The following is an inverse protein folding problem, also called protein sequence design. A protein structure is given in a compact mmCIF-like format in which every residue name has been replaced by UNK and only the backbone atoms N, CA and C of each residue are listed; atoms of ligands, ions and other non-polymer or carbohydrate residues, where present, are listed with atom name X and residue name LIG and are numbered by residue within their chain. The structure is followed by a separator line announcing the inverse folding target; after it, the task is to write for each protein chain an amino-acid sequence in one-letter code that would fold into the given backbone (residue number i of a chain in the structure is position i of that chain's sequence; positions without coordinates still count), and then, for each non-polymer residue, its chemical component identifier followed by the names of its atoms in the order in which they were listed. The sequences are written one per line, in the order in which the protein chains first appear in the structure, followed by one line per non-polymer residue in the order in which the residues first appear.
data_IF_047130989336
#
_entry.id   IF_047130989336
#
_cell.length_a   1.000
_cell.length_b   1.000
_cell.length_c   1.000
_cell.angle_alpha   90.00
_cell.angle_beta   90.00
_cell.angle_gamma   90.00
#
_symmetry.space_group_name_H-M   'P 1'
#
loop_
_entity.id
_entity.type
_entity.pdbx_description
1 polymer ?
#
# COMPACT_ATOMS: atom_id res chain seq x y z
N UNK A 1 15.64 -0.04 -35.44
CA UNK A 1 14.97 0.81 -35.35
C UNK A 1 16.55 1.97 -33.91
N UNK A 2 17.41 1.73 -34.00
CA UNK A 2 18.12 2.25 -33.55
C UNK A 2 18.12 2.87 -31.75
N UNK A 3 17.40 1.85 -31.17
CA UNK A 3 16.92 1.50 -29.81
C UNK A 3 17.95 1.16 -28.89
N UNK A 4 18.77 0.98 -27.98
CA UNK A 4 19.82 0.50 -27.47
C UNK A 4 19.31 0.31 -25.91
N UNK A 5 20.07 -0.82 -25.46
CA UNK A 5 19.58 -1.08 -23.60
C UNK A 5 20.06 -0.21 -22.91
N UNK A 6 19.36 0.13 -21.69
CA UNK A 6 20.45 0.72 -20.72
C UNK A 6 20.10 0.09 -19.41
N UNK A 7 20.67 -0.94 -19.06
CA UNK A 7 20.08 -1.90 -17.68
C UNK A 7 18.39 -2.65 -18.41
N UNK A 8 17.52 -2.43 -17.83
CA UNK A 8 16.11 -2.85 -18.11
C UNK A 8 15.40 -1.97 -18.76
N UNK A 9 16.18 -0.87 -19.17
CA UNK A 9 15.26 0.89 -20.14
C UNK A 9 15.77 0.23 -21.60
N UNK A 10 14.78 0.88 -21.94
CA UNK A 10 15.13 1.55 -23.66
C UNK A 10 16.00 2.73 -23.91
N UNK A 11 16.41 3.10 -24.74
CA UNK A 11 16.94 4.20 -24.93
C UNK A 11 16.93 4.47 -26.42
N UNK A 12 16.14 5.45 -27.09
CA UNK A 12 15.89 5.79 -28.65
C UNK A 12 17.16 7.06 -28.97
N UNK A 13 17.01 7.03 -30.46
CA UNK A 13 17.92 8.23 -31.24
C UNK A 13 17.36 9.14 -30.94
N UNK A 14 16.38 9.49 -30.41
CA UNK A 14 15.54 11.14 -30.32
C UNK A 14 15.50 11.52 -29.04
N UNK A 15 16.26 10.35 -27.92
CA UNK A 15 16.07 11.13 -26.36
C UNK A 15 14.74 10.47 -25.87
N UNK A 16 14.08 9.10 -26.77
CA UNK A 16 13.16 8.49 -26.36
C UNK A 16 13.83 7.57 -25.01
N UNK A 17 13.11 7.18 -24.07
CA UNK A 17 13.46 6.66 -23.10
C UNK A 17 11.86 5.94 -22.40
N UNK A 18 12.23 4.15 -22.36
CA UNK A 18 11.06 3.70 -22.26
C UNK A 18 11.10 2.88 -20.94
N UNK A 19 10.06 2.40 -20.16
CA UNK A 19 11.14 2.06 -18.89
C UNK A 19 9.95 0.99 -18.72
N UNK A 20 10.64 -0.54 -18.41
CA UNK A 20 9.62 -1.94 -18.25
C UNK A 20 7.84 -1.52 -17.81
N UNK A 21 7.41 -2.70 -18.30
CA UNK A 21 6.35 -2.65 -17.70
C UNK A 21 5.86 -3.69 -17.04
N UNK A 22 5.59 -3.97 -15.36
CA UNK A 22 5.67 -4.50 -14.66
C UNK A 22 3.91 -5.29 -14.64
N UNK A 23 4.20 -7.20 -14.67
CA UNK A 23 2.83 -7.12 -14.27
C UNK A 23 2.41 -7.77 -12.84
N UNK A 24 1.53 -8.35 -12.34
CA UNK A 24 1.65 -8.58 -11.04
C UNK A 24 2.38 -9.52 -10.56
N UNK A 25 2.39 -10.56 -11.25
CA UNK A 25 2.65 -11.75 -11.00
C UNK A 25 4.57 -11.96 -11.38
N UNK A 26 4.88 -10.79 -11.71
CA UNK A 26 6.55 -10.14 -11.99
C UNK A 26 6.99 -10.38 -10.45
N UNK A 27 6.19 -10.14 -9.54
CA UNK A 27 6.32 -9.79 -7.80
C UNK A 27 5.87 -10.70 -6.68
N UNK A 28 6.45 -10.64 -6.03
CA UNK A 28 6.10 -11.60 -4.60
C UNK A 28 6.51 -10.87 -3.35
N UNK A 29 5.94 -11.70 -2.47
CA UNK A 29 6.93 -11.21 -0.91
C UNK A 29 8.33 -11.18 -0.90
N UNK A 30 8.49 -9.95 -0.64
CA UNK A 30 9.54 -9.10 -0.75
C UNK A 30 10.78 -9.66 -1.75
N UNK A 31 10.12 -9.99 -3.45
CA UNK A 31 10.86 -10.53 -4.17
C UNK A 31 10.67 -9.09 -5.62
N UNK A 32 10.63 -8.32 -5.94
CA UNK A 32 10.53 -7.42 -7.23
C UNK A 32 10.98 -8.20 -8.44
N UNK A 33 11.85 -9.53 -7.99
CA UNK A 33 12.18 -10.29 -9.68
C UNK A 33 11.60 -11.27 -9.04
N UNK A 34 10.69 -11.58 -9.13
CA UNK A 34 9.81 -13.09 -9.21
C UNK A 34 9.73 -13.89 -10.31
N UNK A 35 9.46 -13.22 -10.75
CA UNK A 35 9.19 -13.66 -12.63
C UNK A 35 9.46 -12.66 -13.33
N UNK A 36 9.80 -13.65 -14.68
CA UNK A 36 10.65 -12.82 -15.62
C UNK A 36 10.53 -13.96 -16.98
N UNK A 37 10.40 -12.34 -18.38
CA UNK A 37 10.43 -13.10 -19.43
C UNK A 37 11.32 -13.48 -20.02
N UNK A 38 12.42 -13.25 -19.51
CA UNK A 38 13.99 -13.56 -19.87
C UNK A 38 13.62 -14.89 -20.66
N UNK A 39 14.55 -15.05 -21.85
CA UNK A 39 14.52 -16.44 -22.51
C UNK A 39 13.64 -16.61 -23.14
N UNK A 40 12.33 -15.85 -23.31
CA UNK A 40 11.13 -16.39 -24.03
C UNK A 40 10.96 -15.64 -25.35
N UNK A 41 10.80 -16.84 -26.31
CA UNK A 41 10.43 -16.28 -27.88
C UNK A 41 9.41 -15.80 -27.66
N UNK A 42 7.93 -16.30 -27.14
CA UNK A 42 6.93 -15.88 -27.53
C UNK A 42 6.49 -16.05 -25.87
N UNK A 43 5.40 -15.10 -26.35
CA UNK A 43 4.47 -15.21 -24.67
C UNK A 43 3.61 -16.14 -24.36
N UNK A 44 3.45 -17.12 -23.20
CA UNK A 44 2.82 -17.85 -22.48
C UNK A 44 1.37 -17.29 -22.59
N UNK A 45 0.42 -18.48 -23.33
CA UNK A 45 -0.82 -18.32 -23.56
C UNK A 45 -1.50 -18.56 -22.16
N UNK A 46 -1.51 -19.16 -21.35
CA UNK A 46 -1.47 -19.20 -20.18
C UNK A 46 -0.96 -18.51 -18.87
N UNK A 47 -0.39 -17.58 -19.73
CA UNK A 47 0.38 -16.67 -18.77
C UNK A 47 0.97 -16.70 -18.03
N UNK A 48 1.97 -18.15 -18.01
CA UNK A 48 3.00 -18.58 -16.69
C UNK A 48 4.15 -17.56 -17.51
N UNK A 49 5.00 -17.63 -15.99
CA UNK A 49 6.03 -17.20 -16.05
C UNK A 49 7.38 -18.25 -15.98
N UNK A 50 8.71 -18.17 -16.58
CA UNK A 50 9.51 -19.18 -15.97
C UNK A 50 10.07 -19.30 -14.60
N UNK A 51 10.12 -20.07 -13.91
CA UNK A 51 11.07 -20.40 -12.77
C UNK A 51 12.30 -19.31 -12.35
N UNK A 52 12.44 -18.50 -11.99
CA UNK A 52 13.62 -17.65 -12.06
C UNK A 52 14.70 -18.39 -11.05
N UNK A 53 15.94 -18.81 -11.34
CA UNK A 53 16.42 -19.52 -10.49
C UNK A 53 17.20 -19.01 -8.89
N UNK A 54 17.69 -19.53 -8.14
CA UNK A 54 18.66 -18.97 -6.38
C UNK A 54 19.28 -18.09 -7.34
N UNK A 55 20.41 -19.07 -8.06
CA UNK A 55 21.47 -18.43 -9.04
C UNK A 55 21.57 -17.01 -9.66
N UNK A 56 20.17 -17.23 -10.25
CA UNK A 56 19.89 -15.57 -10.72
C UNK A 56 19.70 -14.46 -9.93
N UNK A 57 18.97 -14.99 -8.61
CA UNK A 57 18.25 -14.47 -7.66
C UNK A 57 19.53 -13.47 -7.00
N UNK A 58 20.67 -14.35 -6.96
CA UNK A 58 21.76 -14.14 -5.87
C UNK A 58 22.84 -13.35 -6.72
N UNK A 59 22.70 -12.69 -8.28
CA UNK A 59 23.40 -11.83 -8.89
C UNK A 59 22.49 -10.57 -8.88
N UNK A 60 23.18 -9.51 -7.87
CA UNK A 60 22.92 -8.16 -7.61
C UNK A 60 22.60 -7.53 -9.10
N UNK A 61 23.17 -7.71 -10.07
CA UNK A 61 22.67 -7.07 -11.16
C UNK A 61 21.62 -7.80 -12.23
N UNK A 62 21.00 -8.92 -11.63
CA UNK A 62 20.00 -9.25 -12.53
C UNK A 62 18.68 -8.39 -12.01
N UNK A 63 17.52 -8.11 -13.08
CA UNK A 63 17.15 -7.18 -13.34
C UNK A 63 15.49 -8.18 -13.81
N UNK A 64 14.00 -8.08 -13.75
CA UNK A 64 13.15 -9.20 -14.23
C UNK A 64 12.98 -8.55 -15.52
N UNK A 65 13.25 -9.17 -16.67
CA UNK A 65 12.83 -8.63 -17.93
C UNK A 65 11.49 -8.72 -18.25
N UNK A 66 10.67 -7.64 -18.53
CA UNK A 66 9.28 -7.78 -19.13
C UNK A 66 8.77 -7.90 -20.06
N UNK A 67 7.23 -8.45 -20.22
CA UNK A 67 6.50 -8.46 -21.51
C UNK A 67 7.18 -7.09 -22.41
N UNK A 68 6.25 -5.63 -22.01
CA UNK A 68 6.08 -4.65 -22.58
C UNK A 68 7.17 -3.34 -21.94
N UNK A 69 7.41 -2.45 -22.54
CA UNK A 69 7.89 -1.14 -21.88
C UNK A 69 7.23 -0.20 -22.38
N UNK A 70 7.13 1.10 -21.61
CA UNK A 70 6.53 2.15 -21.75
C UNK A 70 7.26 2.98 -22.00
N UNK A 71 6.66 4.42 -22.34
CA UNK A 71 7.06 5.93 -22.56
C UNK A 71 7.42 6.27 -20.68
N UNK A 72 8.76 7.00 -20.64
CA UNK A 72 9.15 6.95 -19.37
C UNK A 72 8.32 8.34 -18.89
N UNK A 73 7.76 9.38 -20.07
CA UNK A 73 7.36 10.69 -19.77
C UNK A 73 5.78 10.15 -18.49
N UNK A 74 5.26 9.34 -19.56
CA UNK A 74 3.97 8.74 -18.53
C UNK A 74 3.57 7.99 -17.27
N UNK A 75 4.84 7.18 -17.16
CA UNK A 75 5.00 6.59 -16.26
C UNK A 75 5.15 7.84 -15.24
N UNK A 76 6.34 8.63 -15.15
CA UNK A 76 6.67 10.03 -13.93
C UNK A 76 5.35 10.74 -13.96
N UNK A 77 4.91 11.07 -15.18
CA UNK A 77 3.85 11.87 -14.90
C UNK A 77 2.68 10.89 -13.98
N UNK A 78 2.06 9.87 -14.39
CA UNK A 78 0.98 8.98 -13.70
C UNK A 78 1.82 8.74 -11.68
N UNK A 79 3.03 8.37 -12.12
CA UNK A 79 3.16 8.02 -10.16
C UNK A 79 3.73 9.03 -9.53
N UNK A 80 3.65 10.41 -10.33
CA UNK A 80 3.95 12.16 -9.32
C UNK A 80 2.62 11.98 -8.54
N UNK A 81 2.95 12.25 -7.09
CA UNK A 81 2.11 12.57 -6.48
C UNK A 81 1.68 14.30 -6.33
N UNK A 82 0.98 14.26 -7.47
CA UNK A 82 0.63 15.91 -7.66
C UNK A 82 -1.24 15.42 -8.36
N UNK A 83 -2.11 16.25 -7.52
CA UNK A 83 -3.50 15.98 -8.23
C UNK A 83 -3.72 15.85 -9.55
N UNK A 84 -4.81 14.91 -9.68
CA UNK A 84 -4.82 14.27 -11.08
C UNK A 84 -5.18 15.26 -12.01
N UNK A 85 -6.11 16.67 -11.63
CA UNK A 85 -6.59 17.52 -12.46
C UNK A 85 -5.07 18.71 -12.60
N UNK A 86 -4.36 18.45 -12.16
CA UNK A 86 -3.34 19.05 -12.56
C UNK A 86 -2.27 18.62 -13.57
N UNK A 87 -2.08 16.87 -13.69
CA UNK A 87 -1.82 16.36 -14.82
C UNK A 87 -2.69 16.70 -16.02
N UNK A 88 -3.81 16.79 -15.58
CA UNK A 88 -5.18 16.83 -16.95
C UNK A 88 -4.54 17.90 -17.72
N UNK A 89 -4.82 18.97 -16.91
CA UNK A 89 -4.48 20.54 -17.65
C UNK A 89 -2.90 20.86 -18.04
N UNK A 90 -1.91 19.94 -17.56
CA UNK A 90 -0.78 19.86 -17.91
C UNK A 90 -0.57 19.08 -19.35
N UNK A 91 -1.89 17.86 -19.69
CA UNK A 91 -1.25 17.57 -21.25
C UNK A 91 -2.09 18.49 -22.31
N UNK A 92 -3.34 19.26 -21.70
CA UNK A 92 -3.74 20.05 -22.70
C UNK A 92 -2.90 21.76 -22.60
N UNK A 93 -2.05 21.96 -22.06
CA UNK A 93 -0.76 22.92 -22.47
C UNK A 93 -1.44 23.93 -21.71
N UNK A 94 -2.48 23.69 -20.57
CA UNK A 94 -3.64 24.92 -20.02
C UNK A 94 -2.91 25.77 -18.97
N UNK A 95 -2.24 26.77 -19.61
CA UNK A 95 -1.83 27.49 -18.17
C UNK A 95 -2.87 27.96 -16.77
N UNK A 96 -4.10 28.26 -17.58
CA UNK A 96 -4.87 28.92 -16.67
C UNK A 96 -5.22 27.67 -15.67
N UNK A 97 -5.71 26.56 -16.16
CA UNK A 97 -6.15 25.70 -15.64
C UNK A 97 -5.50 24.54 -14.39
N UNK A 98 -4.40 25.05 -14.90
CA UNK A 98 -2.91 24.70 -14.19
C UNK A 98 -3.20 25.55 -12.51
N UNK A 99 -3.17 27.02 -12.91
CA UNK A 99 -3.26 27.83 -11.83
C UNK A 99 -4.48 27.45 -11.31
N UNK A 100 -5.31 27.13 -11.43
CA UNK A 100 -6.63 26.96 -10.75
C UNK A 100 -6.49 26.29 -9.87
N UNK A 101 -5.85 24.48 -10.09
CA UNK A 101 -5.85 23.38 -9.55
C UNK A 101 -4.31 23.48 -8.43
N UNK A 102 -3.54 24.80 -9.07
CA UNK A 102 -2.20 25.05 -7.75
C UNK A 102 -3.01 25.82 -6.77
N UNK A 103 -3.77 26.73 -7.13
CA UNK A 103 -4.57 27.64 -5.55
C UNK A 103 -5.26 26.84 -4.94
N UNK A 104 -6.04 25.86 -5.76
CA UNK A 104 -6.91 24.82 -4.70
C UNK A 104 -5.72 23.63 -3.77
N UNK A 105 -4.78 23.79 -4.33
CA UNK A 105 -3.97 22.46 -3.47
C UNK A 105 -2.97 23.16 -2.77
N UNK A 106 -3.11 24.61 -2.99
CA UNK A 106 -2.29 25.88 -1.90
C UNK A 106 -3.11 25.64 -0.43
N UNK A 107 -4.62 26.21 -1.02
CA UNK A 107 -5.50 26.20 0.53
C UNK A 107 -5.31 25.07 0.66
N UNK A 108 -5.21 23.41 0.54
CA UNK A 108 -5.14 22.45 1.30
C UNK A 108 -3.83 22.31 2.62
N UNK A 109 -3.40 23.25 2.19
CA UNK A 109 -2.16 23.49 3.05
C UNK A 109 -2.65 23.96 5.21
N UNK A 110 -4.11 24.88 4.77
CA UNK A 110 -4.91 25.56 5.89
C UNK A 110 -5.33 24.06 6.64
N UNK A 111 -5.49 24.43 7.97
CA UNK A 111 -6.54 23.39 8.60
C UNK A 111 -7.77 23.33 8.17
N UNK A 112 -7.75 21.86 7.88
CA UNK A 112 -9.28 21.01 7.88
C UNK A 112 -10.40 21.65 8.00
N UNK A 113 -10.29 22.32 9.57
CA UNK A 113 -11.47 22.45 10.04
C UNK A 113 -11.69 24.04 9.84
N UNK A 114 -10.83 24.63 9.06
CA UNK A 114 -11.01 26.10 8.57
C UNK A 114 -11.33 26.10 7.36
N UNK A 115 -11.64 25.06 7.06
CA UNK A 115 -11.94 24.60 5.26
C UNK A 115 -13.24 24.01 5.12
N UNK A 116 -14.07 23.90 6.73
CA UNK A 116 -15.60 23.57 6.63
C UNK A 116 -16.63 24.91 6.11
N UNK A 117 -17.65 24.32 5.90
CA UNK A 117 -18.32 25.28 5.11
C UNK A 117 -18.95 26.76 6.10
N UNK A 118 -19.17 26.40 7.38
CA UNK A 118 -19.02 27.10 8.49
C UNK A 118 -18.57 28.10 9.01
N UNK A 119 -17.31 27.75 8.41
CA UNK A 119 -16.15 28.15 8.92
C UNK A 119 -15.53 28.92 8.00
N UNK A 120 -15.81 29.52 7.01
CA UNK A 120 -15.23 29.91 5.03
C UNK A 120 -15.31 31.11 4.85
N UNK A 121 -16.26 31.75 5.99
CA UNK A 121 -16.73 33.28 6.43
C UNK A 121 -15.32 33.66 6.72
N UNK A 122 -14.89 33.06 7.96
CA UNK A 122 -13.76 33.36 9.07
C UNK A 122 -12.37 33.26 8.38
N UNK A 123 -12.37 32.34 7.37
CA UNK A 123 -10.83 31.95 7.02
C UNK A 123 -10.76 32.48 5.73
N UNK A 124 -12.17 33.48 5.26
CA UNK A 124 -11.60 33.86 4.07
C UNK A 124 -10.71 35.17 4.07
N UNK A 125 -9.79 35.73 4.52
CA UNK A 125 -9.07 36.59 4.89
C UNK A 125 -7.90 35.46 4.57
N UNK A 126 -7.63 34.82 5.31
CA UNK A 126 -6.21 33.76 6.03
C UNK A 126 -6.07 33.32 4.36
N UNK A 127 -7.14 32.50 4.05
CA UNK A 127 -7.33 31.60 2.21
C UNK A 127 -6.52 32.57 1.68
N UNK A 128 -7.20 34.09 1.19
CA UNK A 128 -6.63 34.96 0.38
C UNK A 128 -5.08 35.13 0.55
N UNK A 129 -4.72 35.74 1.57
CA UNK A 129 -3.62 35.92 2.24
C UNK A 129 -2.19 35.00 1.68
N UNK A 130 -3.01 33.83 2.40
CA UNK A 130 -1.98 32.17 1.58
C UNK A 130 -1.79 31.98 0.21
N UNK A 131 -2.90 32.60 -0.71
CA UNK A 131 -2.65 31.84 -2.14
C UNK A 131 -1.78 33.17 -2.59
N UNK A 132 -1.78 34.61 -2.23
CA UNK A 132 -0.83 35.71 -2.52
C UNK A 132 0.50 35.71 -1.69
N UNK A 133 0.74 35.11 -0.83
CA UNK A 133 1.96 34.50 -0.73
C UNK A 133 2.53 33.19 -0.92
N UNK A 134 2.17 32.12 -1.47
CA UNK A 134 2.27 31.40 -2.42
C UNK A 134 2.48 31.41 -3.49
N UNK A 135 1.98 31.80 -4.36
CA UNK A 135 1.47 31.95 -5.78
C UNK A 135 1.48 33.31 -6.00
N UNK A 136 1.63 34.48 -5.55
CA UNK A 136 1.57 35.57 -6.39
C UNK A 136 -0.05 36.19 -6.23
N UNK A 137 -0.41 37.43 -7.03
CA UNK A 137 -1.07 38.43 -6.96
C UNK A 137 -2.32 38.01 -8.11
N UNK A 138 -1.82 36.64 -8.94
CA UNK A 138 -2.76 36.09 -10.50
C UNK A 138 -3.26 34.74 -9.63
N UNK A 139 -3.02 34.56 -8.46
CA UNK A 139 -3.75 33.29 -7.84
C UNK A 139 -5.00 33.76 -7.22
N UNK A 140 -5.42 35.55 -7.26
CA UNK A 140 -6.39 35.77 -6.55
C UNK A 140 -7.05 36.50 -7.99
N UNK A 141 -6.77 36.68 -8.91
CA UNK A 141 -7.18 37.16 -10.47
C UNK A 141 -8.67 36.38 -11.07
N UNK A 142 -9.88 37.67 -11.20
CA UNK A 142 -10.85 37.15 -11.78
C UNK A 142 -10.98 36.10 -12.68
N UNK A 143 -10.29 35.54 -13.11
CA UNK A 143 -10.09 34.68 -14.42
C UNK A 143 -9.88 33.47 -13.21
N UNK A 144 -9.30 33.48 -11.61
CA UNK A 144 -9.13 32.37 -11.83
C UNK A 144 -9.71 31.90 -10.51
N UNK A 145 -10.81 33.29 -9.82
CA UNK A 145 -11.74 32.84 -8.68
C UNK A 145 -12.61 32.86 -9.62
N UNK A 146 -13.02 33.74 -10.53
CA UNK A 146 -14.40 33.83 -10.81
C UNK A 146 -15.00 35.43 -10.28
N UNK A 147 -16.78 35.28 -9.82
CA UNK A 147 -17.06 36.44 -9.84
C UNK A 147 -16.80 37.01 -8.42
N UNK A 148 -16.42 36.35 -7.23
CA UNK A 148 -15.95 37.00 -5.66
C UNK A 148 -15.09 35.97 -5.29
N UNK A 149 -14.42 36.34 -4.43
CA UNK A 149 -13.76 34.98 -3.68
C UNK A 149 -14.64 34.43 -2.65
N UNK A 150 -15.31 34.69 -1.90
CA UNK A 150 -16.33 33.73 -0.94
C UNK A 150 -17.24 32.61 -1.88
N UNK A 151 -17.60 32.33 -3.19
CA UNK A 151 -18.14 32.09 -4.11
C UNK A 151 -17.00 30.88 -4.70
N UNK A 152 -16.08 31.71 -5.06
CA UNK A 152 -14.83 30.15 -5.07
C UNK A 152 -14.25 29.59 -4.07
N UNK A 153 -13.96 30.06 -3.21
CA UNK A 153 -13.68 28.97 -2.01
C UNK A 153 -14.89 28.03 -1.39
N UNK A 154 -15.80 28.53 -1.01
CA UNK A 154 -17.05 27.44 -1.16
C UNK A 154 -17.36 26.04 -2.06
N UNK A 155 -16.90 26.69 -3.32
CA UNK A 155 -16.65 25.40 -4.25
C UNK A 155 -15.14 24.26 -4.17
N UNK A 156 -14.03 25.27 -4.15
CA UNK A 156 -12.61 24.88 -3.60
C UNK A 156 -12.14 24.38 -2.34
N UNK A 157 -13.52 24.33 -1.43
CA UNK A 157 -12.74 24.09 -0.08
C UNK A 157 -12.69 22.44 0.32
N UNK A 158 -14.02 22.22 -0.61
CA UNK A 158 -13.88 20.69 -0.05
C UNK A 158 -13.24 19.75 -1.10
N UNK A 159 -12.37 20.60 -2.46
CA UNK A 159 -11.93 19.83 -2.56
C UNK A 159 -10.13 19.88 -2.52
N UNK A 160 -9.58 20.77 -2.12
CA UNK A 160 -8.82 21.30 -1.10
C UNK A 160 -8.37 20.15 0.21
N UNK A 161 -9.62 19.97 1.10
CA UNK A 161 -9.34 19.37 1.77
C UNK A 161 -9.22 17.22 1.32
N UNK A 162 -9.72 17.47 0.05
CA UNK A 162 -9.42 15.67 -0.30
C UNK A 162 -7.99 16.05 -1.26
N UNK A 163 -7.40 17.34 -1.43
CA UNK A 163 -6.22 17.40 -1.82
C UNK A 163 -4.85 17.05 -0.53
N UNK A 164 -5.48 17.93 0.67
CA UNK A 164 -4.70 17.42 1.87
C UNK A 164 -4.42 16.06 1.99
N UNK A 165 -5.91 15.53 2.14
CA UNK A 165 -5.49 13.85 2.35
C UNK A 165 -4.75 13.00 0.79
N UNK A 166 -4.86 13.36 0.05
CA UNK A 166 -4.41 12.65 -0.81
C UNK A 166 -2.88 12.55 -1.52
N UNK A 167 -2.49 14.62 -1.81
CA UNK A 167 -1.80 15.02 -2.25
C UNK A 167 -1.09 15.85 -1.21
N UNK A 168 -0.74 15.62 0.12
CA UNK A 168 -0.51 16.63 0.81
C UNK A 168 0.69 17.83 0.46
N UNK A 169 0.78 19.05 0.77
CA UNK A 169 2.14 19.95 0.59
C UNK A 169 2.42 19.87 1.85
N UNK A 170 3.96 20.31 2.09
CA UNK A 170 4.69 20.23 2.96
C UNK A 170 4.68 21.34 3.31
N UNK A 171 5.64 22.44 4.17
CA UNK A 171 6.50 23.71 4.42
C UNK A 171 6.91 23.65 2.97
N UNK A 172 8.10 22.51 2.69
CA UNK A 172 9.16 22.79 2.04
C UNK A 172 8.37 22.95 0.13
N UNK A 173 7.78 22.26 -0.20
CA UNK A 173 6.51 21.88 -0.80
C UNK A 173 6.27 23.40 -0.98
N UNK A 174 5.62 24.09 0.26
CA UNK A 174 5.21 25.49 -0.42
C UNK A 174 6.27 26.45 -0.58
N UNK A 175 7.27 26.33 0.05
CA UNK A 175 8.15 27.18 -0.16
C UNK A 175 9.09 27.17 -1.63
N UNK A 176 9.15 25.88 -1.98
CA UNK A 176 9.69 25.67 -3.28
C UNK A 176 8.41 26.05 -4.71
N UNK A 177 7.02 26.02 -4.73
CA UNK A 177 6.28 26.37 -4.65
C UNK A 177 6.33 28.24 -4.68
N UNK A 178 6.75 28.58 -3.74
CA UNK A 178 6.91 30.51 -3.89
C UNK A 178 8.03 30.71 -4.65
N UNK A 179 9.15 30.04 -4.70
CA UNK A 179 10.55 30.30 -5.07
C UNK A 179 10.75 29.84 -6.82
N UNK A 180 9.27 29.03 -6.97
CA UNK A 180 9.55 28.29 -8.30
C UNK A 180 9.36 29.34 -9.22
N UNK A 181 9.10 28.05 -10.51
CA UNK A 181 9.30 28.79 -11.35
C UNK A 181 7.49 29.82 -11.50
N UNK A 182 7.18 30.62 -12.27
CA UNK A 182 6.61 31.73 -12.50
C UNK A 182 5.16 31.11 -13.77
N UNK A 183 5.54 30.78 -14.71
CA UNK A 183 4.75 30.18 -15.25
C UNK A 183 4.02 28.85 -14.89
N UNK A 184 2.39 28.77 -15.10
CA UNK A 184 2.23 27.64 -14.04
C UNK A 184 2.43 26.22 -14.76
N UNK A 185 2.02 26.16 -16.13
CA UNK A 185 3.15 24.79 -16.59
C UNK A 185 4.40 24.66 -16.00
N UNK A 186 5.12 25.44 -16.16
CA UNK A 186 6.57 25.54 -15.91
C UNK A 186 6.82 25.26 -14.16
N UNK A 187 6.07 25.49 -13.60
CA UNK A 187 5.66 25.38 -11.73
C UNK A 187 5.37 23.92 -12.13
N UNK A 188 3.77 23.87 -12.87
CA UNK A 188 3.38 22.29 -12.65
C UNK A 188 4.29 20.88 -12.80
N UNK A 189 4.81 21.56 -14.17
CA UNK A 189 6.23 20.36 -14.37
C UNK A 189 6.99 19.91 -13.78
N UNK A 190 8.14 21.02 -13.02
CA UNK A 190 8.63 21.45 -11.89
C UNK A 190 7.95 20.53 -10.53
N UNK A 191 6.69 20.81 -10.42
CA UNK A 191 6.32 19.97 -8.95
C UNK A 191 6.24 18.33 -9.49
N UNK A 192 5.34 17.83 -10.42
CA UNK A 192 5.66 16.65 -11.13
C UNK A 192 7.12 15.74 -10.77
N UNK A 193 8.33 16.32 -11.20
CA UNK A 193 9.17 16.19 -11.36
C UNK A 193 9.80 16.02 -9.30
N UNK A 194 9.52 17.25 -9.51
CA UNK A 194 10.02 17.29 -7.15
C UNK A 194 9.31 15.99 -6.69
N UNK A 195 7.73 15.73 -7.14
CA UNK A 195 6.57 14.53 -6.55
C UNK A 195 6.65 13.21 -7.30
N UNK A 196 8.02 13.59 -7.56
CA UNK A 196 7.99 11.62 -8.10
C UNK A 196 8.56 10.56 -6.79
N UNK A 197 7.85 9.50 -6.61
CA UNK A 197 8.55 8.50 -5.82
C UNK A 197 9.84 8.12 -6.40
N UNK A 198 10.57 7.70 -5.69
CA UNK A 198 12.12 6.81 -5.25
C UNK A 198 11.98 5.62 -5.58
N UNK A 199 10.69 4.76 -5.25
CA UNK A 199 10.31 3.26 -5.66
C UNK A 199 8.95 3.49 -5.54
N UNK A 200 8.28 2.23 -6.04
CA UNK A 200 7.14 1.88 -5.66
C UNK A 200 6.76 1.03 -4.46
N UNK A 201 5.47 0.94 -4.34
CA UNK A 201 4.95 -0.20 -3.23
C UNK A 201 3.68 -0.58 -3.66
N UNK A 202 3.24 -1.83 -3.86
CA UNK A 202 2.00 -2.29 -4.26
C UNK A 202 1.53 -3.83 -4.09
N UNK A 203 0.61 -4.04 -4.50
CA UNK A 203 0.21 -6.13 -4.64
C UNK A 203 -0.58 -6.06 -5.20
N UNK A 204 -0.91 -7.56 -5.66
CA UNK A 204 -1.53 -8.61 -6.71
C UNK A 204 -2.64 -8.40 -6.80
N UNK A 205 -3.76 -8.00 -7.34
CA UNK A 205 -4.88 -7.63 -7.62
C UNK A 205 -5.19 -9.36 -7.58
N UNK A 206 -4.93 -9.91 -8.73
CA UNK A 206 -5.57 -11.48 -8.78
C UNK A 206 -4.96 -12.74 -7.94
N UNK A 207 -6.14 -12.68 -7.02
CA UNK A 207 -5.49 -13.55 -6.06
C UNK A 207 -6.87 -14.67 -5.56
N UNK A 208 -7.05 -15.63 -4.78
CA UNK A 208 -8.46 -16.30 -3.89
C UNK A 208 -8.23 -16.25 -2.64
N UNK A 209 -8.71 -17.45 -1.68
CA UNK A 209 -8.90 -17.58 -0.35
C UNK A 209 -8.52 -18.82 -0.33
N UNK A 210 -8.14 -19.96 -1.44
CA UNK A 210 -7.88 -21.10 -1.50
C UNK A 210 -5.92 -21.10 -2.59
N UNK A 211 -5.95 -19.84 -2.49
CA UNK A 211 -3.98 -19.61 -3.35
C UNK A 211 -2.98 -20.00 -1.89
N UNK A 212 -1.94 -20.11 -2.52
CA UNK A 212 -1.31 -20.49 -1.07
C UNK A 212 -0.82 -18.99 -0.76
N UNK A 213 -0.72 -17.76 -0.64
CA UNK A 213 -1.00 -16.75 -0.40
C UNK A 213 -2.08 -15.50 -0.60
N UNK A 214 -2.87 -15.24 -0.15
CA UNK A 214 -4.32 -14.15 -0.50
C UNK A 214 -3.50 -12.92 -0.74
N UNK A 215 -2.33 -12.34 0.51
CA UNK A 215 -2.02 -10.95 0.27
C UNK A 215 -0.65 -11.49 -0.30
N UNK A 216 -0.49 -10.68 -1.37
CA UNK A 216 0.83 -11.01 -2.11
C UNK A 216 1.34 -9.37 -2.41
N UNK A 217 2.54 -8.51 -1.60
CA UNK A 217 2.66 -7.54 -1.75
C UNK A 217 3.94 -7.17 -1.66
N UNK A 218 4.59 -6.03 -2.13
CA UNK A 218 6.29 -5.39 -2.54
C UNK A 218 6.17 -4.47 -2.64
N UNK A 219 7.87 -4.26 -2.43
CA UNK A 219 8.65 -3.00 -2.87
C UNK A 219 9.33 -3.25 -4.00
N UNK A 220 9.14 -2.38 -4.89
CA UNK A 220 9.69 -2.45 -6.42
C UNK A 220 10.29 -1.40 -6.66
N UNK A 221 11.21 -1.17 -8.20
CA UNK A 221 11.98 -0.18 -8.10
C UNK A 221 10.95 0.68 -9.06
N UNK A 222 10.84 2.27 -9.41
CA UNK A 222 10.38 3.29 -10.35
C UNK A 222 10.09 2.71 -11.66
N UNK A 223 8.84 1.79 -11.62
CA UNK A 223 8.87 1.54 -13.46
C UNK A 223 6.61 1.59 -13.32
N UNK A 224 6.71 1.25 -14.89
CA UNK A 224 5.50 0.91 -15.26
C UNK A 224 4.49 -0.04 -14.29
N UNK A 225 3.58 -0.17 -14.04
CA UNK A 225 2.40 -1.30 -13.87
C UNK A 225 1.39 -1.64 -14.53
N UNK A 226 1.08 -2.46 -14.52
CA UNK A 226 0.05 -2.91 -15.25
C UNK A 226 -1.39 -3.09 -14.20
N UNK A 227 -2.99 -2.79 -14.54
CA UNK A 227 -3.89 -2.91 -14.16
C UNK A 227 -4.05 -3.98 -12.42
N UNK A 228 -3.55 -5.18 -12.85
CA UNK A 228 -3.66 -6.21 -11.56
C UNK A 228 -2.25 -5.76 -11.00
N UNK A 229 -1.57 -4.91 -10.83
CA UNK A 229 -0.04 -4.85 -9.95
C UNK A 229 -0.73 -3.51 -9.42
N UNK A 230 -1.67 -3.54 -8.25
CA UNK A 230 -2.39 -2.42 -7.52
C UNK A 230 -1.06 -1.61 -6.83
N UNK A 231 -1.07 -0.18 -6.96
CA UNK A 231 -0.09 1.09 -6.05
C UNK A 231 -0.93 1.13 -4.99
N UNK A 232 0.22 1.26 -3.57
CA UNK A 232 0.24 1.87 -2.62
C UNK A 232 1.01 3.21 -2.53
N UNK A 233 1.13 4.53 -1.74
CA UNK A 233 2.02 5.24 -1.85
C UNK A 233 2.01 5.84 -0.32
N UNK A 234 2.29 5.27 0.37
CA UNK A 234 2.89 4.95 1.82
C UNK A 234 3.44 6.76 1.90
N UNK A 235 3.18 7.24 2.98
CA UNK A 235 3.29 8.91 3.63
C UNK A 235 4.48 9.06 4.32
N UNK A 236 4.46 7.95 5.12
CA UNK A 236 5.29 7.70 6.32
C UNK A 236 6.44 7.91 6.40
N UNK A 237 7.70 7.91 6.96
CA UNK A 237 9.22 7.43 6.16
C UNK A 237 9.19 6.13 5.90
N UNK A 238 10.42 6.32 5.58
CA UNK A 238 10.22 3.89 4.97
C UNK A 238 10.72 3.34 6.06
N UNK A 239 11.12 3.51 6.78
CA UNK A 239 10.92 2.62 8.23
C UNK A 239 9.56 2.04 8.67
N UNK A 240 8.71 3.02 8.44
CA UNK A 240 7.08 2.90 8.75
C UNK A 240 6.37 2.02 7.72
N UNK A 241 6.74 2.03 6.12
CA UNK A 241 6.64 1.76 4.88
C UNK A 241 6.96 0.11 5.14
N UNK A 242 8.32 -0.02 5.37
CA UNK A 242 8.73 -1.04 5.46
C UNK A 242 8.22 -1.99 6.73
N UNK A 243 7.58 -0.98 8.23
CA UNK A 243 6.77 -2.12 9.12
C UNK A 243 5.36 -2.82 8.44
N UNK A 244 4.63 -1.78 7.28
CA UNK A 244 3.56 -1.88 6.76
C UNK A 244 3.77 -3.09 5.28
N UNK A 245 4.87 -3.08 4.79
CA UNK A 245 5.01 -4.35 3.78
C UNK A 245 5.19 -5.57 4.48
N UNK A 246 5.76 -5.79 5.96
CA UNK A 246 6.36 -6.42 6.72
C UNK A 246 4.86 -7.35 7.39
N UNK A 247 4.23 -6.02 7.43
CA UNK A 247 2.35 -6.83 8.16
C UNK A 247 2.09 -7.19 7.09
N UNK A 248 1.94 -6.76 5.44
CA UNK A 248 0.90 -7.30 4.61
C UNK A 248 1.49 -8.26 4.06
N UNK A 249 2.81 -8.83 4.38
CA UNK A 249 3.50 -10.12 3.95
C UNK A 249 3.06 -11.19 5.14
N UNK A 250 2.86 -10.81 6.34
CA UNK A 250 2.53 -11.63 7.75
C UNK A 250 1.26 -12.78 7.70
N UNK A 251 1.79 -14.04 7.80
CA UNK A 251 0.45 -14.96 7.80
C UNK A 251 -0.69 -14.61 8.52
N UNK A 252 -0.12 -14.29 9.93
CA UNK A 252 -1.55 -13.54 10.57
C UNK A 252 -2.31 -12.56 9.55
N UNK A 253 -2.03 -11.78 9.17
CA UNK A 253 -2.42 -10.40 8.43
C UNK A 253 -3.06 -11.49 7.09
N UNK A 254 -2.67 -12.25 6.06
CA UNK A 254 -2.98 -13.20 5.04
C UNK A 254 -4.33 -13.81 5.60
N UNK A 255 -4.11 -14.29 6.85
CA UNK A 255 -5.37 -15.33 7.38
C UNK A 255 -6.51 -14.27 7.36
N UNK A 256 -6.27 -12.98 8.33
CA UNK A 256 -7.45 -12.33 8.41
C UNK A 256 -8.09 -11.90 7.02
N UNK A 257 -7.08 -11.66 6.04
CA UNK A 257 -7.69 -11.05 4.81
C UNK A 257 -8.53 -12.35 3.89
N UNK A 258 -8.01 -13.70 4.08
CA UNK A 258 -8.66 -14.93 3.63
C UNK A 258 -9.84 -14.72 4.06
N UNK A 259 -10.36 -14.80 5.37
CA UNK A 259 -11.80 -14.70 5.67
C UNK A 259 -12.62 -13.49 5.06
N UNK A 260 -11.91 -12.32 3.99
CA UNK A 260 -12.62 -11.55 4.18
C UNK A 260 -12.71 -11.53 2.30
N UNK A 261 -11.97 -12.47 1.59
CA UNK A 261 -11.80 -12.45 0.14
C UNK A 261 -13.14 -13.47 -0.26
N UNK A 262 -14.26 -12.89 -1.19
CA UNK A 262 -14.83 -14.14 -1.72
C UNK A 262 -14.62 -14.37 -3.62
N UNK A 263 -13.92 -13.84 -3.72
CA UNK A 263 -13.75 -13.90 -4.97
C UNK A 263 -12.08 -14.02 -5.75
N UNK A 264 -12.15 -13.49 -6.30
CA UNK A 264 -10.35 -13.72 -7.48
C UNK A 264 -10.07 -12.30 -7.69
N UNK A 265 -10.56 -11.09 -6.86
CA UNK A 265 -10.00 -9.88 -6.85
C UNK A 265 -9.68 -9.18 -5.49
N UNK A 266 -8.47 -8.42 -5.03
CA UNK A 266 -8.01 -7.79 -3.81
C UNK A 266 -8.20 -6.56 -4.12
N UNK A 267 -9.22 -5.71 -4.85
CA UNK A 267 -9.15 -4.56 -5.41
C UNK A 267 -9.36 -3.66 -3.71
N UNK A 268 -8.69 -2.32 -4.01
CA UNK A 268 -7.98 -1.24 -3.02
C UNK A 268 -9.49 -1.00 -1.96
N UNK A 269 -11.03 -1.21 -2.24
CA UNK A 269 -12.13 -1.42 -1.26
C UNK A 269 -12.00 -2.43 -0.17
N UNK A 270 -11.69 -3.79 -0.65
CA UNK A 270 -11.30 -4.63 -0.42
C UNK A 270 -9.92 -4.78 0.89
N UNK A 271 -9.04 -4.16 0.37
CA UNK A 271 -7.89 -4.13 0.73
C UNK A 271 -7.01 -3.30 1.65
N UNK A 272 -8.60 -2.19 1.81
CA UNK A 272 -8.32 -1.01 2.75
C UNK A 272 -9.13 -1.39 4.07
N UNK A 273 -9.77 -2.41 3.91
CA UNK A 273 -10.34 -3.07 5.24
C UNK A 273 -9.69 -3.98 5.54
N UNK A 274 -8.36 -4.31 5.52
CA UNK A 274 -7.75 -5.70 6.14
C UNK A 274 -6.88 -4.71 7.75
N UNK A 275 -6.83 -5.26 8.54
CA UNK A 275 -6.40 -5.19 9.83
C UNK A 275 -5.22 -4.91 10.10
N UNK A 276 -4.60 -3.75 9.15
CA UNK A 276 -3.25 -3.20 9.22
C UNK A 276 -2.95 -2.51 10.05
N UNK A 277 -1.93 -2.49 11.05
CA UNK A 277 -1.76 -1.78 12.68
C UNK A 277 -1.01 -0.54 12.09
N UNK A 278 -1.89 0.52 12.58
CA UNK A 278 -1.70 1.97 12.17
C UNK A 278 -0.13 2.29 12.71
N UNK A 279 0.25 3.63 11.72
CA UNK A 279 1.59 3.75 12.30
C UNK A 279 1.89 4.29 13.68
N UNK A 280 1.32 4.95 14.91
CA UNK A 280 1.06 4.92 15.93
C UNK A 280 1.23 3.45 17.06
N UNK A 281 1.14 2.39 16.31
CA UNK A 281 1.01 1.19 16.72
C UNK A 281 2.43 0.81 16.92
N UNK A 282 3.49 1.10 16.08
CA UNK A 282 4.89 0.68 15.75
C UNK A 282 5.40 1.46 17.00
N UNK A 283 5.97 0.60 17.55
CA UNK A 283 7.18 1.32 18.64
C UNK A 283 8.56 1.41 17.94
N UNK A 284 9.35 2.62 18.63
CA UNK A 284 10.67 2.41 18.29
C UNK A 284 11.91 1.07 17.85
N UNK A 285 11.61 0.16 19.02
CA UNK A 285 11.93 -1.11 18.87
C UNK A 285 11.40 -1.76 17.79
N UNK A 286 10.52 -1.69 17.84
CA UNK A 286 9.94 -2.78 16.68
C UNK A 286 10.35 -2.23 15.33
N UNK A 287 10.23 -0.75 15.14
CA UNK A 287 10.93 -0.56 13.47
C UNK A 287 12.57 -0.82 13.78
N UNK A 288 13.44 -1.19 14.93
CA UNK A 288 14.65 -1.36 14.82
C UNK A 288 14.32 -3.00 14.94
N UNK A 289 13.90 -3.70 15.06
CA UNK A 289 13.94 -5.04 14.81
C UNK A 289 13.35 -5.28 13.42
N UNK A 290 11.80 -4.60 12.70
CA UNK A 290 11.87 -4.86 12.00
C UNK A 290 12.31 -4.60 10.45
N UNK A 291 12.96 -2.88 9.96
CA UNK A 291 13.72 -2.28 9.23
C UNK A 291 14.53 -3.41 8.63
N UNK A 292 15.84 -3.71 9.79
CA UNK A 292 17.19 -4.15 9.08
C UNK A 292 16.73 -5.97 8.21
N UNK A 293 15.18 -6.75 8.97
CA UNK A 293 14.86 -7.81 8.46
C UNK A 293 14.58 -7.77 7.16
N UNK A 294 13.52 -6.53 6.93
CA UNK A 294 12.91 -5.82 5.61
C UNK A 294 13.65 -5.63 4.55
N UNK A 295 14.58 -4.64 4.99
CA UNK A 295 15.56 -4.48 4.20
C UNK A 295 16.62 -5.40 3.09
N UNK A 296 17.09 -6.60 4.22
CA UNK A 296 17.95 -7.64 3.88
C UNK A 296 16.79 -8.64 2.69
N UNK A 297 15.48 -8.82 3.45
CA UNK A 297 14.58 -9.03 1.82
C UNK A 297 14.25 -8.44 0.99
N UNK A 298 14.31 -7.37 0.91
CA UNK A 298 13.98 -6.76 -0.05
C UNK A 298 15.19 -5.87 -1.08
N UNK A 299 16.28 -5.30 -0.32
CA UNK A 299 17.38 -5.13 -1.12
C UNK A 299 17.90 -5.95 -1.67
N UNK A 300 17.85 -6.70 -2.93
CA UNK A 300 18.69 -7.94 -3.69
C UNK A 300 19.39 -7.39 -4.84
N UNK A 301 19.02 -6.29 -4.91
CA UNK A 301 19.08 -5.51 -6.44
C UNK A 301 19.78 -4.08 -6.52
N UNK A 302 20.29 -3.76 -7.67
CA UNK A 302 21.42 -1.97 -7.30
C UNK A 302 19.69 -1.58 -7.93
N UNK A 303 18.54 -1.82 -8.70
CA UNK A 303 17.49 -1.13 -8.70
C UNK A 303 16.89 -0.69 -7.81
N UNK A 304 16.59 -1.26 -6.40
CA UNK A 304 16.54 -1.37 -5.17
C UNK A 304 17.17 -0.43 -4.48
N UNK A 305 18.14 0.39 -4.21
CA UNK A 305 19.18 1.45 -4.32
C UNK A 305 18.47 2.12 -3.35
N UNK A 306 17.45 3.12 -4.20
CA UNK A 306 16.81 3.94 -3.11
C UNK A 306 16.00 3.95 -2.38
N UNK A 307 15.45 2.49 -2.13
CA UNK A 307 14.58 1.99 -1.06
C UNK A 307 15.43 1.88 0.20
N UNK A 308 16.98 1.22 -0.17
CA UNK A 308 17.62 1.25 1.03
C UNK A 308 18.21 2.24 1.18
N UNK A 309 18.70 3.62 0.38
CA UNK A 309 18.97 4.15 1.13
C UNK A 309 17.68 5.54 1.99
N UNK A 310 17.03 5.30 1.68
CA UNK A 310 16.12 5.55 2.45
C UNK A 310 15.43 4.88 3.83
N UNK A 311 15.99 3.51 3.85
CA UNK A 311 16.01 3.23 5.19
C UNK A 311 17.69 3.21 5.76
N UNK A 312 18.01 3.94 5.35
CA UNK A 312 19.84 4.34 6.21
C UNK A 312 20.95 3.42 5.97
N UNK A 313 20.83 2.29 4.45
CA UNK A 313 21.50 1.35 4.18
C UNK A 313 22.40 2.20 2.88
N UNK A 314 23.84 2.42 2.79
CA UNK A 314 24.56 2.90 1.76
C UNK A 314 25.40 1.54 1.08
N UNK A 315 25.00 0.16 1.42
CA UNK A 315 26.18 -0.67 1.11
C UNK A 315 25.62 -1.61 -0.06
N UNK A 316 26.32 -2.37 -0.27
CA UNK A 316 25.79 -3.52 -1.51
C UNK A 316 24.48 -4.15 -1.34
N UNK A 317 24.02 -4.52 -2.09
CA UNK A 317 22.72 -5.46 -2.27
C UNK A 317 22.97 -6.67 -1.35
N UNK A 318 22.11 -7.10 -0.70
CA UNK A 318 22.16 -8.58 0.28
C UNK A 318 21.91 -9.36 -0.51
N UNK A 319 23.08 -10.98 -0.43
CA UNK A 319 22.90 -12.31 -1.49
C UNK A 319 21.41 -12.49 -1.25
N UNK A 320 21.41 -13.35 -2.37
CA UNK A 320 19.86 -13.80 -2.04
C UNK A 320 20.35 -15.43 -1.77
N UNK A 321 20.03 -15.43 -0.31
CA UNK A 321 19.61 -16.61 0.43
C UNK A 321 18.60 -17.43 0.96
N UNK A 322 17.83 -18.61 0.17
CA UNK A 322 16.69 -18.94 0.52
C UNK A 322 16.65 -19.26 1.84
N UNK A 323 17.48 -19.84 2.83
CA UNK A 323 17.35 -20.61 4.04
C UNK A 323 17.33 -18.75 4.80
N UNK A 324 18.79 -17.95 4.63
CA UNK A 324 18.48 -16.73 5.58
C UNK A 324 17.19 -15.99 5.54
N UNK A 325 16.29 -15.97 4.24
CA UNK A 325 15.09 -15.65 3.85
C UNK A 325 14.13 -15.86 4.40
N UNK A 326 13.78 -17.37 4.36
CA UNK A 326 12.69 -18.16 5.20
C UNK A 326 13.13 -18.02 6.55
N UNK A 327 14.20 -17.85 7.57
CA UNK A 327 14.68 -17.56 8.77
C UNK A 327 13.69 -15.79 9.14
N UNK A 328 14.29 -14.70 8.50
CA UNK A 328 13.86 -13.27 8.66
C UNK A 328 12.49 -13.22 8.47
N UNK A 329 11.78 -14.33 6.99
CA UNK A 329 10.42 -13.89 7.39
C UNK A 329 9.37 -14.85 8.35
N UNK A 330 10.12 -15.96 9.20
CA UNK A 330 9.48 -16.96 10.51
C UNK A 330 9.48 -15.79 11.14
N UNK A 331 10.69 -15.12 11.78
CA UNK A 331 10.66 -13.85 12.99
C UNK A 331 9.31 -12.85 12.54
N UNK A 332 9.81 -12.31 11.45
CA UNK A 332 8.33 -11.28 11.22
C UNK A 332 7.20 -11.96 11.49
N UNK A 333 6.99 -12.81 10.92
CA UNK A 333 5.84 -13.88 11.41
C UNK A 333 5.32 -13.76 12.58
N UNK A 334 6.35 -14.71 13.21
CA UNK A 334 5.98 -14.65 14.47
C UNK A 334 6.12 -13.17 16.00
N UNK A 335 6.52 -12.01 15.39
CA UNK A 335 6.52 -10.55 15.77
C UNK A 335 4.87 -10.53 15.26
N UNK A 336 4.73 -10.37 14.48
CA UNK A 336 3.37 -10.02 13.97
C UNK A 336 2.20 -11.03 14.76
N UNK A 337 2.52 -11.94 14.66
CA UNK A 337 0.87 -13.08 15.66
C UNK A 337 1.63 -12.72 17.50
N UNK A 338 2.51 -12.24 18.11
CA UNK A 338 2.36 -12.00 19.01
C UNK A 338 2.11 -9.66 18.98
N UNK A 339 2.56 -8.95 18.20
CA UNK A 339 1.97 -7.97 17.97
C UNK A 339 -0.06 -7.84 17.69
N UNK A 340 -0.53 -8.82 17.44
CA UNK A 340 -1.82 -9.04 17.02
C UNK A 340 -2.41 -9.47 18.39
N UNK A 341 -1.76 -9.95 19.18
CA UNK A 341 -2.17 -10.47 20.39
C UNK A 341 -2.51 -11.76 20.56
N UNK A 342 -2.23 -13.10 19.19
CA UNK A 342 -2.26 -13.96 19.73
C UNK A 342 -1.05 -14.63 20.56
N UNK A 343 -1.90 -15.61 21.14
CA UNK A 343 -0.86 -16.92 21.71
C UNK A 343 -0.34 -17.74 20.59
N UNK A 344 0.81 -18.83 21.04
CA UNK A 344 1.51 -19.63 20.24
C UNK A 344 0.57 -21.04 19.29
N UNK A 345 -0.76 -20.88 20.48
CA UNK A 345 -1.06 -21.88 20.28
C UNK A 345 -2.39 -21.42 19.14
N UNK A 346 -2.93 -20.56 19.39
CA UNK A 346 -3.73 -19.57 17.89
C UNK A 346 -2.62 -19.33 16.37
N UNK A 347 -1.38 -19.14 17.19
CA UNK A 347 -0.63 -19.12 15.93
C UNK A 347 -0.68 -20.69 15.02
N UNK A 348 -0.36 -21.28 15.86
CA UNK A 348 -0.29 -22.87 15.59
C UNK A 348 -1.57 -22.97 14.64
N UNK A 349 -2.80 -23.03 15.18
CA UNK A 349 -4.24 -22.78 14.52
C UNK A 349 -4.25 -22.38 13.20
N UNK A 350 -4.31 -21.16 12.97
CA UNK A 350 -3.54 -20.22 11.96
C UNK A 350 -3.15 -20.77 10.93
N UNK A 351 -2.02 -21.28 11.20
CA UNK A 351 -0.72 -22.26 9.80
C UNK A 351 -1.21 -23.50 9.59
N UNK A 352 -1.65 -24.41 10.75
CA UNK A 352 -2.32 -25.64 10.36
C UNK A 352 -3.15 -26.20 12.03
N UNK A 353 -4.83 -26.04 11.68
CA UNK A 353 -5.24 -26.41 12.16
C UNK A 353 -5.62 -27.89 12.61
N UNK A 354 -4.73 -28.92 11.62
CA UNK A 354 -5.08 -30.16 11.87
C UNK A 354 -4.16 -30.74 12.87
N UNK A 355 -2.91 -29.75 13.32
CA UNK A 355 -1.99 -29.96 13.90
C UNK A 355 -2.56 -29.86 15.73
N UNK A 356 -3.76 -29.15 15.79
CA UNK A 356 -4.51 -28.79 17.34
C UNK A 356 -5.30 -29.22 17.21
N UNK A 357 -6.31 -29.53 16.51
CA UNK A 357 -7.41 -30.20 16.22
C UNK A 357 -7.35 -31.87 16.30
N UNK A 358 -6.35 -32.40 15.43
CA UNK A 358 -6.33 -33.38 14.96
C UNK A 358 -6.64 -33.93 13.58
N UNK A 359 -6.47 -34.29 12.87
CA UNK A 359 -6.75 -34.87 11.01
C UNK A 359 -7.34 -34.90 10.49
N UNK A 360 -8.63 -34.96 11.60
CA UNK A 360 -10.56 -35.07 11.01
C UNK A 360 -10.76 -33.96 11.09
N UNK A 361 -9.80 -32.50 11.52
CA UNK A 361 -10.61 -30.96 11.58
C UNK A 361 -11.14 -30.49 10.02
N UNK A 362 -12.09 -30.45 9.93
CA UNK A 362 -12.13 -29.96 8.49
C UNK A 362 -11.80 -28.82 7.85
N UNK A 363 -11.69 -27.89 8.43
CA UNK A 363 -10.76 -26.61 7.48
C UNK A 363 -9.47 -26.85 7.76
N UNK A 364 -8.61 -26.16 6.40
CA UNK A 364 -7.23 -26.21 6.06
C UNK A 364 -7.01 -24.61 5.66
N UNK A 365 -5.85 -23.85 6.72
CA UNK A 365 -5.81 -22.47 5.96
C UNK A 365 -5.04 -22.36 5.22
N UNK A 366 -3.76 -23.12 5.16
CA UNK A 366 -2.68 -22.64 4.13
C UNK A 366 -2.52 -24.04 3.16
N UNK A 367 -3.28 -24.51 2.50
CA UNK A 367 -3.47 -25.99 1.73
C UNK A 367 -2.35 -25.94 0.75
N UNK A 368 -2.45 -24.76 0.16
CA UNK A 368 -1.50 -25.02 -1.26
C UNK A 368 -0.09 -24.61 -0.84
N UNK A 369 0.51 -23.86 0.36
CA UNK A 369 1.91 -23.28 0.89
C UNK A 369 2.08 -24.62 1.46
N UNK A 370 1.44 -25.59 2.23
CA UNK A 370 1.60 -26.22 3.12
C UNK A 370 2.13 -27.59 1.87
N UNK A 371 0.87 -28.37 0.90
CA UNK A 371 1.47 -29.07 -0.12
C UNK A 371 2.64 -28.88 -0.67
N UNK A 372 2.82 -27.27 -1.15
CA UNK A 372 4.10 -27.31 -2.02
C UNK A 372 5.23 -27.16 -1.03
N UNK A 373 5.36 -27.06 -0.16
CA UNK A 373 6.23 -26.94 1.28
C UNK A 373 6.73 -29.02 1.13
N UNK A 374 5.77 -29.33 1.53
CA UNK A 374 6.11 -31.09 1.41
C UNK A 374 6.62 -31.35 0.53
N UNK A 375 5.68 -31.15 -0.41
CA UNK A 375 6.49 -31.47 -1.92
C UNK A 375 8.19 -31.39 -2.14
N UNK A 376 8.55 -30.09 -1.22
CA UNK A 376 9.77 -28.95 -2.16
C UNK A 376 10.66 -29.85 -1.11
N UNK A 377 10.39 -29.62 0.60
CA UNK A 377 11.17 -30.09 1.68
C UNK A 377 10.73 -30.99 2.36
N UNK A 378 9.98 -31.92 1.96
CA UNK A 378 9.54 -33.03 2.73
C UNK A 378 9.13 -32.63 4.09
N UNK A 379 8.64 -31.66 4.55
CA UNK A 379 8.07 -30.90 6.05
C UNK A 379 7.44 -29.84 5.41
N UNK A 380 6.13 -29.59 6.36
CA UNK A 380 5.61 -28.05 6.35
C UNK A 380 6.36 -27.18 6.90
N UNK A 381 7.70 -26.50 6.32
CA UNK A 381 8.18 -25.62 6.69
C UNK A 381 8.75 -24.25 7.21
N UNK A 382 7.30 -23.86 7.01
CA UNK A 382 7.04 -21.87 7.32
C UNK A 382 6.27 -22.90 8.99
N UNK A 383 5.30 -23.50 8.75
CA UNK A 383 4.61 -24.01 10.36
C UNK A 383 6.28 -24.23 11.38
N UNK A 384 7.29 -25.18 10.64
CA UNK A 384 8.48 -25.36 11.75
C UNK A 384 9.00 -23.93 12.17
N UNK A 385 9.78 -22.79 11.36
CA UNK A 385 10.48 -21.76 11.21
C UNK A 385 9.81 -21.12 11.81
N UNK A 386 7.92 -20.59 11.84
CA UNK A 386 7.68 -19.86 12.14
C UNK A 386 7.14 -19.90 14.26
N UNK A 387 6.60 -21.31 14.38
CA UNK A 387 6.92 -21.90 15.66
C UNK A 387 8.18 -21.64 16.17
N UNK A 388 9.13 -22.25 16.06
CA UNK A 388 10.84 -21.90 15.84
C UNK A 388 11.44 -20.69 16.75
N UNK A 389 11.22 -20.04 15.24
CA UNK A 389 11.33 -18.30 15.76
C UNK A 389 10.25 -18.13 17.29
N UNK A 390 8.97 -17.91 17.17
CA UNK A 390 7.94 -17.43 17.95
C UNK A 390 9.35 -18.36 19.60
N UNK A 391 9.79 -19.39 19.66
CA UNK A 391 9.89 -20.25 20.60
C UNK A 391 11.10 -19.87 21.09
N UNK A 392 12.04 -19.67 20.62
CA UNK A 392 13.26 -18.62 20.52
C UNK A 392 13.08 -17.46 21.05
N UNK A 393 12.23 -16.60 20.21
CA UNK A 393 11.92 -15.18 20.78
C UNK A 393 11.87 -14.75 22.56
N UNK A 394 10.63 -15.97 22.98
CA UNK A 394 10.21 -16.20 24.04
C UNK A 394 11.22 -16.07 25.32
N UNK A 395 12.08 -17.81 24.73
CA UNK A 395 12.95 -18.04 25.52
C UNK A 395 14.44 -16.90 25.56
N UNK A 396 14.89 -16.44 24.71
CA UNK A 396 15.79 -15.33 24.68
C UNK A 396 15.35 -13.77 25.20
N UNK A 397 14.24 -13.94 25.29
CA UNK A 397 13.22 -12.26 26.01
C UNK A 397 13.48 -11.36 24.75
N UNK A 398 13.41 -11.65 23.33
CA UNK A 398 13.09 -10.77 22.20
C UNK A 398 12.01 -10.02 22.66
N UNK A 399 10.55 -10.99 22.45
CA UNK A 399 9.52 -10.28 22.77
C UNK A 399 9.29 -9.16 24.20
N UNK A 400 9.89 -9.13 25.25
CA UNK A 400 10.22 -8.53 26.51
C UNK A 400 10.81 -7.38 26.01
N UNK A 401 12.08 -7.41 25.18
CA UNK A 401 12.83 -5.95 24.79
C UNK A 401 11.97 -5.48 23.73
N UNK A 402 11.05 -5.88 22.69
CA UNK A 402 9.78 -5.57 22.29
C UNK A 402 8.42 -4.99 22.69
N UNK A 403 8.72 -4.81 24.17
CA UNK A 403 7.46 -4.60 25.12
C UNK A 403 6.23 -5.37 24.61
N UNK A 404 6.28 -6.44 24.20
CA UNK A 404 5.04 -7.35 23.86
C UNK A 404 5.24 -8.99 24.48
N UNK A 405 6.30 -8.48 25.82
CA UNK A 405 5.82 -9.39 26.86
C UNK A 405 4.69 -9.36 27.89
N UNK A 406 3.75 -10.25 28.36
CA UNK A 406 2.82 -10.26 29.09
C UNK A 406 1.30 -9.14 28.98
N UNK A 407 1.23 -8.90 27.62
CA UNK A 407 -0.08 -8.82 26.71
C UNK A 407 -0.70 -9.96 27.57
N UNK A 408 -1.70 -9.75 28.75
CA UNK A 408 -2.70 -10.59 29.55
C UNK A 408 -3.30 -10.72 27.82
N UNK A 409 -3.76 -11.90 27.38
CA UNK A 409 -5.03 -12.10 26.87
C UNK A 409 -5.88 -11.92 27.83
N UNK A 410 -6.64 -10.59 27.53
CA UNK A 410 -8.00 -10.44 28.51
C UNK A 410 -8.27 -11.78 28.47
N UNK A 411 -8.33 -12.93 29.50
CA UNK A 411 -8.37 -14.71 29.43
C UNK A 411 -10.04 -14.52 28.27
N UNK A 412 -10.12 -15.17 27.26
CA UNK A 412 -10.97 -15.00 26.15
C UNK A 412 -11.68 -13.93 26.86
N UNK A 413 -12.02 -13.07 26.43
CA UNK A 413 -13.55 -12.15 26.62
C UNK A 413 -14.15 -12.73 25.29
N UNK A 414 -14.75 -14.01 25.61
CA UNK A 414 -15.80 -14.11 24.62
C UNK A 414 -16.63 -13.00 24.06
N UNK A 415 -16.46 -11.98 23.18
CA UNK A 415 -16.62 -10.73 22.80
C UNK A 415 -18.46 -11.82 22.28
N UNK A 416 -19.03 -12.22 23.56
CA UNK A 416 -20.61 -12.92 22.76
C UNK A 416 -21.32 -11.62 22.65
N UNK A 417 -21.03 -11.41 21.17
CA UNK A 417 -21.68 -10.72 20.78
C UNK A 417 -23.23 -11.54 20.73
N UNK A 418 -23.87 -11.12 21.62
CA UNK A 418 -25.17 -11.09 21.93
C UNK A 418 -26.37 -10.32 20.87
N UNK A 419 -25.89 -11.51 19.63
CA UNK A 419 -27.32 -11.54 18.85
C UNK A 419 -28.58 -10.93 18.89
N UNK A 420 -29.24 -9.70 18.59
CA UNK A 420 -30.67 -9.83 19.38
C UNK A 420 -31.36 -11.12 19.34
N UNK A 421 -32.52 -11.95 20.11
CA UNK A 421 -33.32 -13.00 19.26
C UNK A 421 -34.13 -12.68 17.96
N UNK A 422 -33.94 -13.28 17.10
CA UNK A 422 -34.50 -13.21 15.67
C UNK A 422 -35.85 -12.72 15.58
N UNK A 423 -36.16 -13.35 17.45
CA UNK A 423 -38.12 -13.27 17.36
C UNK A 423 -38.28 -11.81 17.85
N UNK A 424 -37.29 -10.97 18.39
CA UNK A 424 -37.12 -9.51 18.93
C UNK A 424 -37.03 -8.45 17.48
N UNK A 425 -36.77 -9.42 16.32
CA UNK A 425 -36.64 -8.44 15.15
C UNK A 425 -38.01 -8.01 14.94
N UNK A 426 -38.46 -6.91 14.10
CA UNK A 426 -40.01 -6.93 13.79
C UNK A 426 -40.04 -7.54 12.28
N UNK A 427 -41.25 -7.72 12.25
CA UNK A 427 -41.90 -8.63 10.60
C UNK A 427 -41.04 -7.24 9.52
N UNK A 428 -40.31 -7.94 8.66
CA UNK A 428 -39.34 -6.75 7.78
C UNK A 428 -38.22 -5.99 8.41
N UNK A 429 -38.05 -6.69 9.65
CA UNK A 429 -36.58 -6.19 9.65
C UNK A 429 -35.36 -6.40 8.48
N UNK A 430 -35.26 -7.65 7.37
CA UNK A 430 -34.69 -7.73 6.22
C UNK A 430 -35.07 -7.51 5.47
N UNK A 431 -36.92 -6.65 4.95
CA UNK A 431 -37.25 -6.23 3.91
C UNK A 431 -37.04 -5.09 3.55
N UNK A 432 -36.37 -4.77 2.40
CA UNK A 432 -35.71 -3.63 1.72
C UNK A 432 -37.48 -2.90 0.97
N UNK A 433 -37.05 -1.52 1.45
CA UNK A 433 -38.11 -0.43 1.21
C UNK A 433 -38.03 -0.36 -0.74
N UNK A 434 -38.49 -0.35 -1.18
CA UNK A 434 -38.18 -0.41 -3.24
C UNK A 434 -37.44 0.66 -3.34
N UNK A 435 -37.12 1.93 -2.31
CA UNK A 435 -36.76 2.90 -2.63
C UNK A 435 -35.32 2.73 -2.39
N UNK A 436 -34.38 2.17 -1.54
CA UNK A 436 -33.24 1.23 -1.59
C UNK A 436 -32.73 0.48 -2.88
N UNK A 437 -31.88 1.34 -3.63
CA UNK A 437 -30.75 0.90 -4.63
C UNK A 437 -30.39 -0.35 -4.35
N UNK A 438 -30.78 -1.59 -5.07
CA UNK A 438 -29.76 -3.20 -4.65
C UNK A 438 -28.17 -2.76 -4.37
N UNK A 439 -27.07 -2.20 -4.71
CA UNK A 439 -25.77 -1.65 -4.61
C UNK A 439 -25.61 -1.08 -3.19
N UNK A 440 -26.94 -0.46 -2.64
CA UNK A 440 -26.83 0.25 -0.78
C UNK A 440 -27.06 -0.65 0.14
N UNK A 441 -27.64 -1.72 -0.65
CA UNK A 441 -28.33 -2.44 0.39
C UNK A 441 -26.84 -3.69 1.66
N UNK A 442 -26.08 -3.28 1.27
CA UNK A 442 -25.33 -3.99 2.58
C UNK A 442 -24.90 -2.77 3.51
N UNK A 443 -24.32 -1.31 2.67
CA UNK A 443 -24.21 -0.53 3.86
C UNK A 443 -25.33 -0.54 4.89
N UNK A 444 -26.44 0.18 4.12
CA UNK A 444 -27.76 0.05 4.95
C UNK A 444 -28.17 -0.88 6.25
N UNK A 445 -28.00 -2.56 5.63
CA UNK A 445 -27.79 -3.49 6.81
C UNK A 445 -26.44 -3.45 8.09
N UNK A 446 -25.78 -2.68 7.48
CA UNK A 446 -24.56 -2.41 8.09
C UNK A 446 -24.56 -1.17 9.36
N UNK A 447 -25.10 -0.09 8.79
CA UNK A 447 -25.97 1.02 9.37
C UNK A 447 -26.97 0.64 10.31
N UNK A 448 -28.01 -0.16 10.00
CA UNK A 448 -28.90 -0.68 10.94
C UNK A 448 -28.63 -1.42 12.38
N UNK A 449 -27.62 -2.46 12.01
CA UNK A 449 -26.68 -2.69 12.74
C UNK A 449 -25.89 -2.21 14.19
N UNK A 450 -25.59 -1.15 13.75
CA UNK A 450 -25.25 -0.28 14.05
C UNK A 450 -26.11 0.02 15.00
N UNK A 451 -27.23 1.14 14.51
CA UNK A 451 -28.51 1.62 15.07
C UNK A 451 -28.89 0.55 16.08
N UNK A 452 -28.83 -0.62 15.95
CA UNK A 452 -29.43 -1.47 16.90
C UNK A 452 -28.42 -1.62 18.07
N UNK A 453 -27.33 -1.74 17.77
CA UNK A 453 -26.44 -2.21 18.92
C UNK A 453 -26.12 -0.42 20.16
N UNK A 454 -26.39 0.87 19.39
CA UNK A 454 -26.70 2.28 20.29
C UNK A 454 -27.79 3.04 20.08
N UNK A 455 -29.07 2.64 20.45
CA UNK A 455 -30.26 3.23 19.57
C UNK A 455 -30.43 4.57 20.43
N UNK A 456 -29.87 5.42 21.13
CA UNK A 456 -29.39 6.72 21.92
C UNK A 456 -28.26 7.50 20.94
N UNK A 457 -27.76 6.38 19.87
CA UNK A 457 -26.59 7.69 19.34
C UNK A 457 -27.54 8.03 18.25
N UNK A 458 -28.01 8.88 17.69
CA UNK A 458 -28.78 10.17 16.75
C UNK A 458 -28.33 11.26 17.31
#
# INVERSE_FOLDING_TARGET
MGFTRDGPDWRGPDGQHYLPLFEAKMIHHYDHRYGSYAGLGARPKDGSLPEVSDAMRANPEYEAEPWYWVPAEETELRVARVPQRLKAYLRKENPEGCLKVLAEWVLSSLDPDDLRPENLARTAPLATARLREVLGERAVARGILGATFATWLGKAAAGARKMALETPLSADDLHFVKQGPKPALDLARALIARKQPRWLMGWRDITNATNERTVIASVFPKVGTGDTLLLMHPKQPANIAAALLANLCSIPLDYLCRQKIGGTHLKYNVYKQNAVLAPHQFSKADLAFLTPRVLELTYTSHAMRPWAEDLGHTGAPFIWDPERRAGLKAEIDAFFARKYGLSRDELRYILDPADTHGPDYPSETFRGLQRGEIEKYGEYRTRRLVLAAWDRMEADGTFNRLGLSGQEIPASSTLRIELPPLAQLPEGAWAWTASVQPADRIRVAAQYALWLADPDSD
#
